data_IF_888266210061
#
_entry.id   IF_888266210061
#
_cell.length_a   1.000
_cell.length_b   1.000
_cell.length_c   1.000
_cell.angle_alpha   90.00
_cell.angle_beta   90.00
_cell.angle_gamma   90.00
#
_symmetry.space_group_name_H-M   'P 1'
#
loop_
_entity.id
_entity.type
_entity.pdbx_description
1 polymer ?
#
# COMPACT_ATOMS: atom_id res chain seq x y z
N UNK A 1 -3.67 -14.22 14.63
CA UNK A 1 -4.18 -12.88 13.63
C UNK A 1 -5.56 -12.19 14.65
N UNK A 2 -5.20 -10.70 15.17
CA UNK A 2 -6.35 -10.27 15.26
C UNK A 2 -7.36 -10.17 14.68
N UNK A 3 -8.52 -10.24 15.41
CA UNK A 3 -9.90 -10.50 14.32
C UNK A 3 -10.00 -9.54 13.88
N UNK A 4 -9.39 -8.13 13.71
CA UNK A 4 -9.49 -6.99 12.42
C UNK A 4 -8.37 -7.29 11.17
N UNK A 5 -7.11 -7.67 11.43
CA UNK A 5 -6.94 -7.94 10.17
C UNK A 5 -7.67 -8.87 9.67
N UNK A 6 -8.41 -10.07 10.49
CA UNK A 6 -8.56 -10.81 8.86
C UNK A 6 -10.03 -10.04 8.90
N UNK A 7 -10.50 -9.13 9.39
CA UNK A 7 -11.40 -8.73 8.57
C UNK A 7 -10.90 -8.19 7.30
N UNK A 8 -10.11 -7.17 7.51
CA UNK A 8 -9.19 -6.81 5.99
C UNK A 8 -9.06 -7.31 5.15
N UNK A 9 -8.37 -8.76 5.64
CA UNK A 9 -8.20 -9.86 4.71
C UNK A 9 -9.00 -10.30 4.19
N UNK A 10 -10.44 -10.66 4.23
CA UNK A 10 -11.93 -11.26 4.26
C UNK A 10 -12.00 -10.21 2.91
N UNK A 11 -12.68 -8.92 3.46
CA UNK A 11 -12.76 -7.65 2.17
C UNK A 11 -11.82 -7.63 1.26
N UNK A 12 -10.48 -7.27 1.25
CA UNK A 12 -9.62 -7.71 0.20
C UNK A 12 -9.63 -8.64 -0.75
N UNK A 13 -9.97 -10.15 -0.47
CA UNK A 13 -10.11 -11.27 -1.25
C UNK A 13 -11.22 -11.74 -2.04
N UNK A 14 -12.59 -11.06 -1.74
CA UNK A 14 -13.81 -10.42 -2.05
C UNK A 14 -13.60 -9.65 -3.46
N UNK A 15 -12.23 -8.74 -3.21
CA UNK A 15 -12.34 -7.88 -4.34
C UNK A 15 -11.16 -8.16 -5.37
N UNK A 16 -10.97 -9.60 -5.72
CA UNK A 16 -10.30 -9.83 -6.98
C UNK A 16 -11.04 -9.24 -8.10
N UNK A 17 -11.80 -8.86 -7.95
CA UNK A 17 -12.31 -8.42 -9.39
C UNK A 17 -11.67 -6.89 -10.19
N UNK A 18 -11.26 -7.40 -10.97
CA UNK A 18 -10.65 -6.22 -12.11
C UNK A 18 -10.68 -4.78 -11.25
N UNK A 19 -10.08 -4.34 -11.27
CA UNK A 19 -10.15 -2.58 -10.72
C UNK A 19 -10.73 -1.54 -12.24
N UNK A 20 -11.64 -1.17 -11.58
CA UNK A 20 -12.57 -0.42 -12.34
C UNK A 20 -11.87 0.93 -13.03
N UNK A 21 -12.31 1.31 -14.54
CA UNK A 21 -11.21 2.18 -15.06
C UNK A 21 -10.71 3.59 -14.29
N UNK A 22 -11.71 3.87 -13.31
CA UNK A 22 -11.23 5.01 -12.74
C UNK A 22 -10.01 4.89 -11.52
N UNK A 23 -10.37 3.42 -10.95
CA UNK A 23 -9.07 3.23 -10.47
C UNK A 23 -7.67 2.90 -10.78
N UNK A 24 -8.06 2.57 -12.33
CA UNK A 24 -6.88 1.77 -12.95
C UNK A 24 -5.83 3.98 -13.40
N UNK A 25 -6.93 4.54 -13.82
CA UNK A 25 -5.94 5.89 -13.85
C UNK A 25 -5.38 6.18 -12.74
N UNK A 26 -6.49 6.37 -11.53
CA UNK A 26 -5.77 6.60 -10.48
C UNK A 26 -4.33 6.28 -10.40
N UNK A 27 -4.56 5.14 -10.34
CA UNK A 27 -2.94 3.82 -9.91
C UNK A 27 -1.70 4.39 -11.08
N UNK A 28 -2.16 4.76 -12.39
CA UNK A 28 -1.35 5.46 -13.34
C UNK A 28 -1.21 6.24 -13.17
N UNK A 29 -1.52 7.48 -12.56
CA UNK A 29 -1.23 8.78 -12.04
C UNK A 29 -0.31 8.82 -10.96
N UNK A 30 -0.66 7.94 -9.99
CA UNK A 30 0.63 7.73 -8.88
C UNK A 30 1.57 7.26 -9.48
N UNK A 31 1.54 5.79 -10.08
CA UNK A 31 2.66 5.17 -10.85
C UNK A 31 3.75 7.08 -11.61
N UNK A 32 2.87 7.79 -12.48
CA UNK A 32 4.16 8.81 -13.29
C UNK A 32 4.73 9.49 -11.84
N UNK A 33 4.13 9.87 -10.82
CA UNK A 33 4.72 10.74 -9.57
C UNK A 33 5.87 9.85 -9.13
N UNK A 34 5.76 8.48 -9.16
CA UNK A 34 6.71 7.54 -8.34
C UNK A 34 7.72 7.54 -9.12
N UNK A 35 7.72 6.99 -10.75
CA UNK A 35 8.38 7.14 -11.50
C UNK A 35 9.75 8.52 -11.26
N UNK A 36 8.78 9.83 -11.43
CA UNK A 36 10.00 10.96 -11.17
C UNK A 36 10.64 10.94 -10.17
N UNK A 37 10.42 9.98 -9.07
CA UNK A 37 10.79 10.50 -7.73
C UNK A 37 11.77 8.63 -7.33
N UNK A 38 11.76 7.97 -8.00
CA UNK A 38 12.54 6.31 -8.05
C UNK A 38 13.32 6.03 -9.10
N UNK A 39 15.09 6.35 -9.02
CA UNK A 39 15.45 6.01 -10.22
C UNK A 39 14.99 4.69 -10.92
N UNK A 40 15.74 4.15 -11.79
CA UNK A 40 15.23 2.97 -12.45
C UNK A 40 16.40 1.96 -11.43
N UNK A 41 17.74 1.97 -10.93
CA UNK A 41 18.54 0.84 -10.54
C UNK A 41 18.35 0.93 -9.03
N UNK A 42 17.13 1.62 -8.22
CA UNK A 42 16.92 1.39 -6.82
C UNK A 42 15.95 0.40 -6.88
N UNK A 43 15.99 -0.40 -5.02
CA UNK A 43 15.29 -1.28 -4.92
C UNK A 43 14.26 -0.73 -3.71
N UNK A 44 12.67 -1.19 -4.64
CA UNK A 44 11.32 -0.81 -3.88
C UNK A 44 10.94 -1.76 -3.37
N UNK A 45 10.68 -1.58 -1.94
CA UNK A 45 9.42 -2.43 -1.19
C UNK A 45 7.94 -1.62 -0.96
N UNK A 46 6.79 -2.44 -1.77
CA UNK A 46 5.49 -2.06 -1.66
C UNK A 46 4.86 -2.75 -0.52
N UNK A 47 4.13 -1.86 0.34
CA UNK A 47 3.10 -2.58 1.71
C UNK A 47 2.15 -2.52 1.20
N UNK A 48 0.97 -3.17 1.20
CA UNK A 48 -0.01 -3.12 0.83
C UNK A 48 -0.27 -2.77 -0.90
N UNK A 49 0.44 -3.88 -1.54
CA UNK A 49 0.95 -3.90 -3.42
C UNK A 49 -0.53 -3.99 -3.74
N UNK A 50 -1.61 -4.65 -2.99
CA UNK A 50 -2.74 -5.05 -4.01
C UNK A 50 -2.22 -6.30 -5.04
N UNK A 51 -2.66 -6.56 -5.51
CA UNK A 51 -2.47 -6.62 -7.24
C UNK A 51 -1.20 -6.23 -8.25
N UNK A 52 -0.72 -5.38 -7.85
CA UNK A 52 0.41 -5.12 -8.02
C UNK A 52 0.18 -3.75 -9.34
N UNK A 53 -0.26 -3.46 -9.07
CA UNK A 53 -0.56 -2.37 -10.30
C UNK A 53 0.35 -1.27 -10.24
N UNK A 54 0.78 -0.90 -9.61
CA UNK A 54 1.37 0.22 -8.85
C UNK A 54 2.39 -0.19 -9.26
N UNK A 55 3.33 -1.26 -8.70
CA UNK A 55 4.62 -1.48 -8.98
C UNK A 55 5.03 -1.84 -10.15
N UNK A 56 4.16 -2.31 -10.84
CA UNK A 56 4.28 -2.73 -12.34
C UNK A 56 4.98 -1.43 -13.08
N UNK A 57 4.40 0.03 -12.89
CA UNK A 57 4.85 0.58 -13.28
C UNK A 57 6.09 1.74 -12.47
N UNK A 58 6.36 1.49 -11.91
CA UNK A 58 7.74 2.01 -11.24
C UNK A 58 8.77 1.28 -11.32
N UNK A 59 10.10 2.47 -11.87
CA UNK A 59 11.11 2.03 -12.55
C UNK A 59 12.41 1.12 -12.40
N UNK A 60 12.19 1.03 -10.62
CA UNK A 60 13.34 0.15 -10.11
C UNK A 60 13.51 -1.12 -10.94
N UNK A 61 14.92 -1.43 -10.37
CA UNK A 61 15.15 -2.65 -10.62
C UNK A 61 15.24 -3.96 -9.88
N UNK A 62 14.85 -4.12 -8.93
CA UNK A 62 14.22 -4.71 -7.59
C UNK A 62 13.01 -4.13 -7.05
N UNK A 63 11.99 -4.66 -7.34
CA UNK A 63 10.46 -4.93 -6.68
C UNK A 63 10.00 -5.66 -5.90
N UNK A 64 9.63 -5.55 -4.80
CA UNK A 64 9.52 -6.51 -3.54
C UNK A 64 7.87 -6.06 -3.40
N UNK A 65 6.91 -6.82 -3.39
CA UNK A 65 5.24 -6.37 -3.14
C UNK A 65 4.95 -7.02 -1.43
N UNK A 66 4.59 -6.62 -0.98
CA UNK A 66 3.53 -7.26 0.32
C UNK A 66 2.16 -7.12 0.42
N UNK A 67 1.20 -8.15 0.63
CA UNK A 67 -0.47 -7.78 0.81
C UNK A 67 -0.70 -8.91 1.76
N UNK A 68 -1.99 -8.36 2.61
CA UNK A 68 -2.08 -9.47 3.66
C UNK A 68 -3.08 -10.75 2.67
N UNK A 69 -3.50 -10.46 1.91
CA UNK A 69 -4.65 -10.75 0.87
C UNK A 69 -3.95 -11.96 -0.07
N UNK A 70 -3.86 -13.37 -0.31
CA UNK A 70 -3.81 -14.34 -0.91
C UNK A 70 -3.90 -14.21 -2.11
N UNK A 71 -4.82 -13.78 -2.02
CA UNK A 71 -5.74 -13.38 -3.99
C UNK A 71 -5.30 -12.23 -3.95
N UNK A 72 -4.92 -11.64 -3.64
CA UNK A 72 -4.23 -10.61 -4.21
C UNK A 72 -2.36 -10.74 -4.71
N UNK A 73 -2.20 -11.24 -4.09
CA UNK A 73 -0.85 -11.62 -4.59
C UNK A 73 -0.70 -12.90 -5.14
N UNK A 74 -1.91 -13.74 -5.46
CA UNK A 74 -2.12 -14.35 -6.93
C UNK A 74 -1.98 -13.52 -7.94
N UNK A 75 -2.68 -12.43 -7.89
CA UNK A 75 -2.83 -11.83 -9.02
C UNK A 75 -1.51 -10.91 -9.55
N UNK A 76 -0.81 -10.79 -8.33
CA UNK A 76 0.22 -9.76 -8.34
C UNK A 76 1.31 -10.83 -9.25
N UNK A 77 1.54 -11.65 -8.94
CA UNK A 77 2.77 -12.54 -9.35
C UNK A 77 2.18 -13.19 -10.54
N UNK A 78 1.05 -12.86 -11.11
CA UNK A 78 0.73 -13.48 -12.94
C UNK A 78 0.92 -11.90 -13.28
N UNK A 79 0.70 -10.76 -12.68
CA UNK A 79 0.66 -9.37 -13.81
C UNK A 79 2.28 -8.88 -13.92
N UNK A 80 3.11 -9.45 -12.97
CA UNK A 80 4.32 -9.02 -12.55
C UNK A 80 5.06 -9.93 -12.24
N UNK A 81 5.54 -11.21 -12.69
CA UNK A 81 6.35 -12.24 -12.91
C UNK A 81 8.32 -12.39 -12.31
N UNK A 82 8.38 -10.80 -12.57
CA UNK A 82 9.97 -10.93 -12.62
C UNK A 82 9.70 -9.93 -11.28
N UNK A 83 8.77 -9.71 -10.54
CA UNK A 83 8.98 -9.30 -8.81
C UNK A 83 8.77 -9.93 -7.76
N UNK A 84 9.46 -9.90 -6.97
CA UNK A 84 8.79 -11.02 -5.66
C UNK A 84 7.49 -10.58 -4.84
N UNK A 85 7.03 -11.62 -4.67
CA UNK A 85 5.56 -11.73 -4.02
C UNK A 85 5.21 -11.90 -2.72
N UNK A 86 5.21 -11.40 -1.37
CA UNK A 86 5.19 -12.01 -0.30
C UNK A 86 3.42 -11.81 0.03
N UNK A 87 3.08 -12.88 0.66
CA UNK A 87 1.63 -13.00 1.49
C UNK A 87 1.88 -12.55 3.07
N UNK A 88 2.23 -11.10 3.52
CA UNK A 88 2.35 -10.62 5.00
C UNK A 88 1.41 -9.72 5.17
N UNK A 89 1.68 -9.65 6.91
CA UNK A 89 0.77 -8.42 7.59
C UNK A 89 2.18 -7.20 7.43
N UNK A 90 1.81 -6.07 7.27
CA UNK A 90 2.77 -5.13 7.07
C UNK A 90 3.18 -4.90 8.65
N UNK A 91 1.83 -4.87 9.58
CA UNK A 91 2.69 -4.80 11.18
C UNK A 91 3.60 -5.73 11.60
N UNK A 92 3.35 -6.70 11.05
CA UNK A 92 4.25 -8.31 11.72
C UNK A 92 5.58 -8.82 10.87
N UNK A 93 5.62 -8.52 9.44
CA UNK A 93 6.55 -8.76 8.83
C UNK A 93 7.91 -8.70 8.93
N UNK A 94 8.72 -9.49 8.27
CA UNK A 94 10.21 -9.55 7.98
C UNK A 94 11.06 -9.67 6.42
N UNK A 95 11.38 -9.16 6.00
CA UNK A 95 12.01 -9.51 4.87
C UNK A 95 13.20 -9.64 5.05
N UNK A 96 13.86 -9.24 5.94
CA UNK A 96 15.77 -9.70 6.11
C UNK A 96 16.39 -8.68 4.86
N UNK A 97 15.92 -7.94 4.18
CA UNK A 97 16.16 -7.22 3.43
C UNK A 97 16.29 -5.28 3.55
N UNK A 98 16.92 -4.70 3.13
CA UNK A 98 17.29 -3.24 2.82
C UNK A 98 16.67 -2.98 1.64
N UNK A 99 15.55 -1.56 1.44
CA UNK A 99 15.59 -1.14 0.62
C UNK A 99 15.60 -0.20 0.24
N UNK A 100 15.77 1.10 -0.71
CA UNK A 100 16.29 2.51 -1.32
C UNK A 100 15.07 2.84 -1.25
N UNK A 101 13.95 2.93 -1.47
CA UNK A 101 12.56 3.17 -1.26
C UNK A 101 11.56 2.23 -0.91
N UNK A 102 10.89 2.98 -0.32
CA UNK A 102 9.50 2.18 0.31
C UNK A 102 8.28 3.05 0.41
N UNK A 103 7.09 2.24 -0.27
CA UNK A 103 5.81 2.66 -0.73
C UNK A 103 4.52 2.16 0.33
N UNK A 104 4.19 3.01 0.82
CA UNK A 104 2.79 2.92 1.25
C UNK A 104 1.60 3.68 0.94
N UNK A 105 1.29 2.95 -0.47
CA UNK A 105 0.04 3.65 -1.13
C UNK A 105 -1.56 3.44 -0.65
N UNK A 106 -1.86 4.27 -0.14
CA UNK A 106 -3.26 4.30 0.40
C UNK A 106 -3.34 2.79 1.67
N UNK A 107 -2.41 2.79 1.84
CA UNK A 107 -2.22 1.65 2.97
C UNK A 107 -2.20 1.76 4.70
N UNK A 108 -1.74 2.96 4.63
CA UNK A 108 -1.85 3.55 6.38
C UNK A 108 -2.91 3.54 7.26
N UNK A 109 -4.34 3.83 6.29
CA UNK A 109 -4.94 4.43 6.69
C UNK A 109 -6.12 2.88 7.25
N UNK A 110 -5.62 1.86 6.42
CA UNK A 110 -5.99 0.90 6.59
C UNK A 110 -5.48 -0.13 7.37
N UNK A 111 -4.63 -0.16 7.94
CA UNK A 111 -3.40 -0.82 8.99
C UNK A 111 -4.11 -0.32 10.92
N UNK A 112 -4.03 -1.79 11.49
CA UNK A 112 -4.22 -1.43 12.76
C UNK A 112 -3.69 -0.81 13.78
N UNK A 113 -2.42 -1.41 13.43
CA UNK A 113 -1.03 -0.34 14.28
C UNK A 113 -0.52 0.07 13.89
N UNK A 114 -0.55 1.39 13.09
CA UNK A 114 0.56 2.29 12.03
C UNK A 114 2.07 1.81 13.09
N UNK A 115 2.02 2.22 14.36
CA UNK A 115 4.07 2.05 15.14
C UNK A 115 4.26 1.22 14.87
N UNK A 116 3.35 -0.66 14.88
CA UNK A 116 3.69 -1.43 14.72
C UNK A 116 4.42 -1.42 13.00
N UNK A 117 3.61 -0.83 12.03
CA UNK A 117 3.94 -1.04 10.48
C UNK A 117 5.09 0.22 10.73
N UNK A 118 5.48 1.50 11.31
CA UNK A 118 6.35 1.77 10.88
C UNK A 118 7.77 1.83 11.92
N UNK A 119 7.83 0.80 12.99
CA UNK A 119 8.71 -0.54 13.35
C UNK A 119 9.27 -0.83 12.40
N UNK A 120 8.25 -2.00 12.16
CA UNK A 120 8.46 -2.98 11.07
C UNK A 120 9.40 -2.45 9.47
N UNK A 121 8.77 -1.25 9.31
CA UNK A 121 9.26 -0.45 8.24
C UNK A 121 11.34 0.15 8.48
N UNK A 122 11.20 0.51 9.59
CA UNK A 122 12.74 0.68 10.25
C UNK A 122 13.38 -0.69 9.96
N UNK A 123 12.70 -1.91 10.06
CA UNK A 123 14.13 -3.27 9.72
C UNK A 123 14.30 -3.11 8.56
N UNK A 124 13.45 -2.63 7.57
CA UNK A 124 13.59 -2.74 6.18
C UNK A 124 13.99 -1.63 5.20
N UNK A 125 14.65 -0.15 6.25
CA UNK A 125 15.09 0.87 6.18
C UNK A 125 16.73 0.93 6.12
N UNK A 126 17.14 1.61 5.83
CA UNK A 126 18.87 2.07 5.91
C UNK A 126 18.84 3.96 6.16
N UNK A 127 19.91 4.74 6.66
CA UNK A 127 19.51 5.62 6.48
C UNK A 127 19.38 7.00 5.57
N UNK A 128 19.79 6.48 4.00
CA UNK A 128 19.44 6.97 2.66
C UNK A 128 17.46 6.10 2.46
N UNK A 129 17.00 5.77 3.13
CA UNK A 129 16.23 4.83 2.76
C UNK A 129 14.91 6.23 2.51
N UNK A 130 14.08 6.61 1.69
CA UNK A 130 13.12 6.85 1.34
C UNK A 130 12.29 6.56 1.38
N UNK A 131 10.78 7.04 2.50
CA UNK A 131 9.54 6.52 2.52
C UNK A 131 8.57 7.10 1.94
N UNK A 132 8.00 6.72 0.91
CA UNK A 132 6.69 7.56 0.01
C UNK A 132 5.36 6.81 0.27
N UNK A 133 4.71 7.92 1.17
CA UNK A 133 3.42 8.23 1.37
C UNK A 133 2.60 8.49 0.90
N UNK A 134 1.26 7.96 0.07
CA UNK A 134 0.09 8.83 -0.74
C UNK A 134 -1.21 8.45 0.86
N UNK A 135 -2.09 9.13 0.99
CA UNK A 135 -2.82 9.46 1.56
C UNK A 135 -4.30 10.18 0.73
N UNK A 136 -5.15 9.87 0.91
CA UNK A 136 -6.77 10.82 0.82
C UNK A 136 -6.61 11.50 1.54
N UNK A 137 -6.68 12.87 0.84
CA UNK A 137 -7.12 14.33 1.72
C UNK A 137 -8.56 14.49 2.60
N UNK A 138 -8.52 14.64 3.57
CA UNK A 138 -9.43 14.36 4.61
C UNK A 138 -10.57 15.15 4.23
N UNK A 139 -10.46 16.37 3.47
CA UNK A 139 -11.57 17.00 2.66
C UNK A 139 -12.20 16.62 1.81
N UNK A 140 -11.74 15.32 1.34
CA UNK A 140 -12.92 14.51 0.57
C UNK A 140 -13.43 13.51 1.52
N UNK A 141 -13.48 13.55 2.75
CA UNK A 141 -14.55 12.48 3.73
C UNK A 141 -15.73 12.81 2.90
N UNK A 142 -16.49 13.79 3.24
CA UNK A 142 -17.95 14.08 2.57
C UNK A 142 -18.44 13.73 1.25
N UNK A 143 -17.44 13.53 0.49
CA UNK A 143 -17.88 13.23 -0.90
C UNK A 143 -17.83 11.78 -0.84
N UNK A 144 -16.74 11.17 0.24
CA UNK A 144 -16.52 9.99 0.04
C UNK A 144 -17.50 9.10 0.47
N UNK A 145 -18.24 9.50 1.65
CA UNK A 145 -19.60 9.18 2.35
C UNK A 145 -20.46 9.08 1.51
N UNK A 146 -20.86 10.16 0.89
CA UNK A 146 -22.32 10.09 0.03
C UNK A 146 -21.79 9.31 -1.52
N UNK A 147 -20.43 9.13 -1.71
CA UNK A 147 -20.69 7.98 -2.48
C UNK A 147 -20.88 6.71 -2.34
N UNK A 148 -20.33 6.23 -0.89
CA UNK A 148 -20.83 5.13 -0.31
C UNK A 148 -21.98 4.77 -0.22
N UNK A 149 -23.19 5.85 0.13
CA UNK A 149 -24.57 5.68 0.59
C UNK A 149 -24.94 5.66 -1.03
N UNK A 150 -24.35 6.10 -1.82
CA UNK A 150 -25.25 6.16 -3.19
C UNK A 150 -24.79 4.22 -4.24
N UNK A 151 -23.98 4.02 -3.22
CA UNK A 151 -23.46 2.37 -3.60
C UNK A 151 -22.47 2.89 -4.90
N UNK A 152 -22.20 3.89 -5.47
CA UNK A 152 -20.88 4.14 -5.80
C UNK A 152 -19.32 3.94 -5.69
N UNK A 153 -19.17 3.49 -4.37
CA UNK A 153 -17.85 3.40 -3.72
C UNK A 153 -18.36 2.11 -2.87
N UNK A 154 -17.49 1.14 -2.45
CA UNK A 154 -17.49 -0.14 -1.38
C UNK A 154 -17.24 1.19 0.04
N UNK A 155 -17.67 0.59 1.23
CA UNK A 155 -17.35 1.16 2.63
C UNK A 155 -15.53 0.38 2.78
N UNK A 156 -14.85 1.17 2.87
CA UNK A 156 -13.46 0.67 3.31
C UNK A 156 -13.51 -0.07 4.58
N UNK A 157 -12.79 -1.12 5.24
CA UNK A 157 -12.64 -1.49 6.69
C UNK A 157 -11.99 -0.71 6.99
N UNK A 158 -11.56 -0.40 8.41
CA UNK A 158 -10.79 0.62 8.91
C UNK A 158 -10.43 1.47 8.53
N UNK A 159 -10.74 2.78 8.74
CA UNK A 159 -10.49 4.30 8.04
C UNK A 159 -10.08 5.26 9.17
N UNK A 160 -8.78 4.83 9.20
CA UNK A 160 -8.07 5.88 10.46
C UNK A 160 -8.59 7.31 9.54
N UNK A 161 -8.34 7.71 9.11
CA UNK A 161 -8.69 9.18 8.29
C UNK A 161 -7.10 9.95 8.74
N UNK A 162 -6.04 9.31 8.92
CA UNK A 162 -4.75 10.41 9.05
C UNK A 162 -4.56 10.82 8.03
N UNK A 163 -4.02 12.63 9.04
CA UNK A 163 -3.72 13.33 7.88
C UNK A 163 -2.09 13.32 7.66
N UNK A 164 -1.60 13.94 6.72
CA UNK A 164 -0.29 14.16 6.20
C UNK A 164 0.67 14.47 7.76
N UNK A 165 -0.04 15.55 8.81
CA UNK A 165 0.43 15.72 9.79
C UNK A 165 0.40 14.49 11.07
N UNK A 166 -0.62 13.91 10.87
CA UNK A 166 -0.54 12.75 11.86
C UNK A 166 0.41 11.68 11.97
N UNK A 167 0.56 11.30 10.47
CA UNK A 167 1.64 10.51 9.54
C UNK A 167 2.88 11.20 10.17
N UNK A 168 3.36 12.39 9.87
CA UNK A 168 4.80 12.58 9.83
C UNK A 168 4.99 13.04 11.62
N UNK A 169 3.94 13.28 12.43
CA UNK A 169 4.26 13.53 14.16
C UNK A 169 4.40 11.59 14.56
N UNK A 170 4.11 10.81 13.71
CA UNK A 170 3.93 9.08 14.34
C UNK A 170 5.50 8.85 13.86
N UNK A 171 6.31 9.60 12.13
CA UNK A 171 7.32 8.99 12.07
C UNK A 171 8.37 9.68 13.30
N UNK A 172 8.28 10.62 13.71
CA UNK A 172 9.18 11.35 14.96
C UNK A 172 9.18 10.93 16.52
N UNK A 173 8.32 10.18 15.79
CA UNK A 173 8.06 8.97 17.60
C UNK A 173 9.05 8.12 17.32
#
# INVERSE_FOLDING_TARGET
>A
MPKQSHHIRTHFDKKAKPLSKIALAYRRLLARYYALLIPGDSSVLEVGCGSGELLRHVPASRKVGMDLSPVQIGAARQRLPEAEFHEANGETFATGEKFDYIILSDTVNLVTDVQALFAKLRDSSTNSTRLLINIPNTLWRPLFNLAVRLGLRDQQPNNSWLSGQDVRNLLTL
#
